data_IF_384863380525
#
_entry.id   IF_384863380525
#
_cell.length_a   1.000
_cell.length_b   1.000
_cell.length_c   1.000
_cell.angle_alpha   90.00
_cell.angle_beta   90.00
_cell.angle_gamma   90.00
#
_symmetry.space_group_name_H-M   'P 1'
#
loop_
_entity.id
_entity.type
_entity.pdbx_description
1 polymer ?
#
# COMPACT_ATOMS: atom_id res chain seq x y z
N UNK A 1 12.07 -43.32 -66.22
CA UNK A 1 12.73 -42.35 -67.31
C UNK A 1 13.39 -41.40 -67.20
N UNK A 2 14.50 -40.86 -66.93
CA UNK A 2 15.25 -39.64 -67.47
C UNK A 2 15.29 -39.00 -68.77
N UNK A 3 15.53 -37.94 -69.10
CA UNK A 3 16.34 -37.31 -68.79
C UNK A 3 16.52 -35.92 -69.00
N UNK A 4 17.29 -34.50 -68.58
CA UNK A 4 18.68 -34.42 -68.90
C UNK A 4 18.99 -33.37 -68.58
N UNK A 5 20.52 -33.15 -68.63
CA UNK A 5 21.18 -31.91 -67.89
C UNK A 5 21.65 -30.83 -68.84
N UNK A 6 21.66 -30.15 -68.70
CA UNK A 6 22.62 -28.59 -69.70
C UNK A 6 23.50 -27.41 -68.40
N UNK A 7 24.95 -27.92 -69.09
CA UNK A 7 25.78 -27.18 -68.52
C UNK A 7 25.55 -25.63 -69.26
N UNK A 8 26.33 -25.07 -68.01
CA UNK A 8 27.47 -23.55 -68.71
C UNK A 8 28.16 -22.68 -67.45
N UNK A 9 29.02 -22.98 -67.51
CA UNK A 9 30.24 -22.68 -67.37
C UNK A 9 30.35 -20.58 -67.08
N UNK A 10 30.83 -20.36 -65.92
CA UNK A 10 31.73 -19.45 -66.10
C UNK A 10 31.69 -17.77 -65.35
N UNK A 11 32.58 -17.43 -64.10
CA UNK A 11 32.61 -16.37 -64.10
C UNK A 11 32.88 -16.58 -62.84
N UNK A 12 34.39 -16.17 -62.74
CA UNK A 12 35.13 -15.90 -61.29
C UNK A 12 35.61 -14.23 -61.16
N UNK A 13 34.52 -13.76 -59.57
CA UNK A 13 34.75 -12.38 -59.74
C UNK A 13 35.29 -12.55 -58.09
N UNK A 14 36.08 -11.81 -57.75
CA UNK A 14 37.22 -11.79 -56.68
C UNK A 14 36.22 -10.01 -56.13
N UNK A 15 35.88 -10.46 -55.21
CA UNK A 15 35.44 -9.35 -54.21
C UNK A 15 36.10 -9.30 -53.04
N UNK A 16 36.58 -8.07 -52.21
CA UNK A 16 37.33 -8.39 -51.19
C UNK A 16 36.68 -8.56 -49.91
N UNK A 17 37.06 -9.18 -49.05
CA UNK A 17 36.55 -9.69 -47.94
C UNK A 17 36.99 -8.11 -46.61
N UNK A 18 35.86 -7.20 -46.64
CA UNK A 18 35.75 -6.52 -45.34
C UNK A 18 35.18 -7.07 -44.29
N UNK A 19 36.65 -7.24 -42.92
CA UNK A 19 36.42 -7.68 -41.90
C UNK A 19 34.94 -6.91 -40.90
N UNK A 20 34.64 -7.99 -40.08
CA UNK A 20 33.44 -7.33 -39.46
C UNK A 20 33.88 -6.59 -38.29
N UNK A 21 33.12 -5.69 -38.26
CA UNK A 21 33.74 -4.44 -37.10
C UNK A 21 32.78 -5.01 -36.17
N UNK A 22 33.87 -5.16 -34.61
CA UNK A 22 33.68 -5.63 -33.77
C UNK A 22 32.63 -4.34 -33.14
N UNK A 23 31.06 -4.29 -32.68
CA UNK A 23 30.55 -3.24 -32.17
C UNK A 23 30.66 -3.76 -30.88
N UNK A 24 31.70 -3.08 -30.17
CA UNK A 24 32.14 -3.00 -28.65
C UNK A 24 30.77 -2.86 -27.54
N UNK A 25 30.15 -3.56 -27.17
CA UNK A 25 28.78 -3.76 -26.57
C UNK A 25 28.66 -2.00 -25.69
N UNK A 26 27.90 -1.25 -26.02
CA UNK A 26 27.88 -0.12 -25.00
C UNK A 26 27.68 -0.68 -23.81
N UNK A 27 28.32 -0.37 -22.52
CA UNK A 27 28.20 -0.26 -21.20
C UNK A 27 26.93 0.54 -20.85
N UNK A 28 25.89 -0.20 -20.87
CA UNK A 28 24.93 0.61 -20.23
C UNK A 28 25.27 1.30 -19.00
N UNK A 29 25.49 2.25 -19.05
CA UNK A 29 25.82 3.17 -17.13
C UNK A 29 24.01 2.85 -16.64
N UNK A 30 23.85 2.33 -15.62
CA UNK A 30 23.17 2.13 -15.09
C UNK A 30 23.14 3.45 -14.22
N UNK A 31 22.19 4.16 -15.41
CA UNK A 31 21.71 5.78 -14.07
C UNK A 31 21.36 5.34 -13.05
N UNK A 32 21.93 5.71 -12.15
CA UNK A 32 21.51 5.74 -10.49
C UNK A 32 20.22 6.72 -10.64
N UNK A 33 19.07 6.60 -10.84
CA UNK A 33 17.98 6.95 -10.52
C UNK A 33 17.95 6.99 -9.13
N UNK A 34 18.40 7.84 -8.27
CA UNK A 34 18.11 8.48 -6.74
C UNK A 34 16.35 8.74 -7.06
N UNK A 35 15.49 7.73 -6.83
CA UNK A 35 14.54 7.98 -7.02
C UNK A 35 14.34 8.07 -5.63
N UNK A 36 14.11 9.74 -5.16
CA UNK A 36 13.39 10.64 -4.02
C UNK A 36 11.88 9.81 -3.92
N UNK A 37 11.90 8.60 -2.54
CA UNK A 37 10.82 7.71 -2.65
C UNK A 37 10.36 8.20 -1.78
N UNK A 38 8.96 9.57 -1.92
CA UNK A 38 8.12 10.06 -0.95
C UNK A 38 7.17 9.34 -0.53
N UNK A 39 7.15 8.73 0.81
CA UNK A 39 6.42 7.95 1.51
C UNK A 39 5.73 9.24 2.48
N UNK A 40 3.87 8.80 2.42
CA UNK A 40 2.96 9.69 3.47
C UNK A 40 2.52 8.13 4.72
N UNK A 41 2.30 8.79 5.69
CA UNK A 41 1.31 8.15 7.04
C UNK A 41 -0.40 9.20 6.63
N UNK A 42 -1.07 7.71 6.79
CA UNK A 42 -2.51 8.25 6.61
C UNK A 42 -2.85 8.63 7.73
N UNK A 43 -3.42 9.87 8.30
CA UNK A 43 -3.73 10.08 9.67
C UNK A 43 -5.29 11.56 8.96
N UNK A 44 -5.77 11.28 10.35
CA UNK A 44 -6.99 12.59 10.05
C UNK A 44 -6.24 13.68 10.23
N UNK A 45 -6.77 14.62 9.64
CA UNK A 45 -6.91 16.30 9.80
C UNK A 45 -6.52 17.05 11.08
N UNK A 46 -5.20 17.49 11.54
CA UNK A 46 -5.12 17.69 12.62
C UNK A 46 -6.11 19.21 13.01
N UNK A 47 -6.87 19.52 12.04
CA UNK A 47 -7.81 20.78 12.85
C UNK A 47 -8.46 20.01 13.99
N UNK A 48 -7.96 21.70 14.78
CA UNK A 48 -8.89 21.70 16.19
C UNK A 48 -10.14 21.40 16.08
N UNK A 49 -11.05 20.75 15.35
CA UNK A 49 -12.44 20.85 15.74
C UNK A 49 -13.00 19.47 16.60
N UNK A 50 -13.65 19.47 17.36
CA UNK A 50 -14.12 18.60 18.19
C UNK A 50 -15.09 17.28 17.26
N UNK A 51 -14.67 17.51 15.87
CA UNK A 51 -15.72 16.82 15.38
C UNK A 51 -15.13 15.72 14.14
N UNK A 52 -13.52 15.30 14.74
CA UNK A 52 -13.29 14.02 14.30
C UNK A 52 -14.03 13.12 14.12
N UNK A 53 -14.54 12.48 12.75
CA UNK A 53 -15.72 11.38 12.91
C UNK A 53 -15.00 9.81 13.70
N UNK A 54 -15.24 9.60 14.69
CA UNK A 54 -15.27 8.61 15.63
C UNK A 54 -16.65 7.88 15.58
N UNK A 55 -16.11 6.73 14.66
CA UNK A 55 -17.47 5.64 15.00
C UNK A 55 -16.85 4.75 15.98
N UNK A 56 -17.70 4.25 16.46
CA UNK A 56 -17.54 3.95 18.02
C UNK A 56 -18.40 2.63 17.67
N UNK A 57 -17.70 1.45 18.37
CA UNK A 57 -18.60 0.15 18.13
C UNK A 57 -19.73 -0.56 19.12
N UNK A 58 -20.47 -1.54 18.72
CA UNK A 58 -21.98 -1.22 19.37
C UNK A 58 -21.39 -1.84 20.78
N UNK A 59 -20.68 -2.93 20.96
CA UNK A 59 -20.09 -3.07 22.32
C UNK A 59 -19.69 -2.57 22.85
N UNK A 60 -19.29 -1.38 23.23
CA UNK A 60 -18.75 0.03 24.17
C UNK A 60 -17.25 -0.61 24.83
N UNK A 61 -16.36 -1.05 23.92
CA UNK A 61 -14.89 -1.71 24.39
C UNK A 61 -14.23 -3.05 24.63
N UNK A 62 -14.70 -3.63 23.63
CA UNK A 62 -14.10 -4.79 23.15
C UNK A 62 -12.61 -4.48 22.48
N UNK A 63 -11.83 -5.03 23.18
CA UNK A 63 -9.89 -4.35 22.87
C UNK A 63 -9.98 -5.31 21.17
N UNK A 64 -8.96 -4.95 20.34
CA UNK A 64 -8.35 -5.38 18.80
C UNK A 64 -8.30 -6.58 19.27
N UNK A 65 -7.74 -6.75 20.61
CA UNK A 65 -7.53 -9.01 20.53
C UNK A 65 -9.39 -9.16 20.42
N UNK A 66 -10.18 -9.03 21.20
CA UNK A 66 -11.16 -9.64 21.22
C UNK A 66 -12.11 -9.76 19.49
N UNK A 67 -11.44 -8.91 18.49
CA UNK A 67 -11.88 -8.31 17.15
C UNK A 67 -11.06 -9.57 16.34
N UNK A 68 -9.93 -9.70 16.95
CA UNK A 68 -8.70 -11.11 16.60
C UNK A 68 -10.05 -12.13 16.48
N UNK A 69 -10.20 -12.64 17.78
CA UNK A 69 -10.51 -13.97 17.94
C UNK A 69 -12.18 -14.25 17.30
N UNK A 70 -12.89 -12.94 17.20
CA UNK A 70 -13.96 -13.28 16.07
C UNK A 70 -13.64 -13.34 14.74
N UNK A 71 -12.43 -12.57 14.03
CA UNK A 71 -12.22 -13.22 12.38
C UNK A 71 -11.74 -14.45 13.01
N UNK A 72 -10.48 -15.12 13.57
CA UNK A 72 -10.29 -16.13 13.43
C UNK A 72 -11.27 -17.23 13.85
N UNK A 73 -12.72 -17.18 14.42
CA UNK A 73 -13.95 -18.51 14.35
C UNK A 73 -14.96 -18.22 13.72
N UNK A 74 -14.36 -18.05 12.04
CA UNK A 74 -15.46 -17.71 11.32
C UNK A 74 -16.58 -17.11 11.35
N UNK A 75 -16.84 -16.04 12.76
CA UNK A 75 -17.88 -15.27 13.04
C UNK A 75 -18.29 -14.56 11.96
N UNK A 76 -19.17 -14.73 10.70
CA UNK A 76 -19.29 -13.86 9.82
C UNK A 76 -19.92 -12.24 10.35
N UNK A 77 -18.61 -11.69 10.02
CA UNK A 77 -18.52 -10.13 10.70
C UNK A 77 -20.18 -9.88 9.93
N UNK A 78 -21.01 -9.13 10.82
CA UNK A 78 -21.00 -7.51 10.30
C UNK A 78 -20.54 -6.42 11.77
N UNK A 79 -19.47 -5.90 11.73
CA UNK A 79 -19.14 -5.19 13.03
C UNK A 79 -20.17 -3.56 11.81
N UNK A 80 -20.96 -3.60 12.85
CA UNK A 80 -21.83 -2.47 12.37
C UNK A 80 -21.32 -1.40 13.78
N UNK A 81 -20.50 -0.41 13.66
CA UNK A 81 -20.66 0.95 14.06
C UNK A 81 -21.47 2.06 13.83
N UNK A 82 -21.27 2.65 15.14
CA UNK A 82 -22.16 3.95 15.36
C UNK A 82 -21.58 5.03 14.85
N UNK A 83 -22.10 6.05 13.72
CA UNK A 83 -21.49 7.67 14.03
C UNK A 83 -22.46 8.36 14.49
N UNK A 84 -22.15 9.46 15.17
CA UNK A 84 -22.93 10.42 15.71
C UNK A 84 -23.77 11.50 14.07
N UNK A 85 -24.79 11.51 14.29
CA UNK A 85 -25.11 12.34 13.67
C UNK A 85 -24.41 13.64 13.00
N UNK A 86 -24.45 13.83 14.17
CA UNK A 86 -23.28 15.39 13.84
C UNK A 86 -22.07 15.29 12.98
N UNK A 87 -21.44 14.49 13.26
CA UNK A 87 -20.38 13.67 12.13
C UNK A 87 -20.38 13.85 10.99
N UNK A 88 -19.60 14.42 9.92
CA UNK A 88 -19.70 14.05 8.53
C UNK A 88 -19.22 12.54 8.48
N UNK A 89 -19.83 12.31 7.20
CA UNK A 89 -19.65 11.16 6.57
C UNK A 89 -18.59 11.20 5.66
N UNK A 90 -17.22 10.82 6.19
CA UNK A 90 -15.95 11.24 5.43
C UNK A 90 -15.33 10.09 4.41
N UNK A 91 -14.43 10.10 3.18
CA UNK A 91 -13.83 8.44 2.95
C UNK A 91 -12.88 8.05 4.16
N UNK A 92 -12.53 8.68 5.22
CA UNK A 92 -11.76 8.09 5.86
C UNK A 92 -12.22 8.82 7.66
N UNK A 93 -12.67 7.43 7.89
CA UNK A 93 -12.81 7.49 9.89
C UNK A 93 -12.44 6.57 10.04
N UNK A 94 -11.63 7.45 11.84
CA UNK A 94 -11.16 6.25 12.79
C UNK A 94 -12.47 5.49 13.47
N UNK A 95 -12.24 4.72 14.11
CA UNK A 95 -13.12 4.09 14.93
C UNK A 95 -12.41 4.03 16.48
N UNK A 96 -13.11 3.96 17.28
CA UNK A 96 -12.98 4.11 19.08
C UNK A 96 -11.37 2.97 18.99
N UNK A 97 -11.04 1.68 18.36
CA UNK A 97 -10.42 0.85 18.84
C UNK A 97 -8.54 1.54 17.52
N UNK A 98 -9.05 2.84 17.18
CA UNK A 98 -7.89 2.77 15.93
C UNK A 98 -7.61 2.30 14.87
N UNK A 99 -8.65 1.48 14.37
CA UNK A 99 -8.52 1.15 12.80
C UNK A 99 -8.99 1.85 11.67
N UNK A 100 -8.24 2.31 10.84
CA UNK A 100 -9.06 2.86 9.48
C UNK A 100 -10.28 2.60 8.70
N UNK A 101 -11.37 3.26 8.68
CA UNK A 101 -12.31 2.66 8.10
C UNK A 101 -12.54 3.41 6.43
N UNK A 102 -12.05 3.01 5.73
CA UNK A 102 -12.07 3.02 4.30
C UNK A 102 -13.47 3.38 3.64
N UNK A 103 -13.94 4.45 2.55
CA UNK A 103 -15.12 4.45 1.64
C UNK A 103 -14.72 3.34 0.44
N UNK A 104 -15.51 2.80 0.38
CA UNK A 104 -15.16 1.89 -0.82
C UNK A 104 -14.18 2.79 -2.71
N UNK A 105 -14.86 3.93 -2.44
CA UNK A 105 -13.80 4.77 -3.26
C UNK A 105 -12.27 4.81 -2.92
N UNK A 106 -12.02 5.13 -1.54
CA UNK A 106 -10.45 4.73 -1.12
C UNK A 106 -9.95 3.15 -1.50
N UNK A 107 -10.68 2.41 -1.15
CA UNK A 107 -10.50 1.23 -1.04
C UNK A 107 -10.21 1.13 -2.76
N UNK A 108 -11.38 0.84 -3.20
CA UNK A 108 -10.83 0.63 -4.87
C UNK A 108 -9.79 1.59 -5.61
N UNK A 109 -9.33 2.83 -4.91
CA UNK A 109 -8.12 3.73 -5.63
C UNK A 109 -6.86 2.28 -5.29
N UNK A 110 -7.44 2.33 -3.75
CA UNK A 110 -5.89 1.28 -2.84
C UNK A 110 -5.83 0.48 -4.07
N UNK A 111 -6.41 -0.42 -4.22
CA UNK A 111 -6.29 -1.88 -5.40
C UNK A 111 -6.00 -1.62 -6.29
N UNK A 112 -6.44 -0.63 -7.14
CA UNK A 112 -6.00 -0.19 -8.42
C UNK A 112 -3.75 0.23 -8.64
N UNK A 113 -3.83 0.24 -7.60
CA UNK A 113 -2.37 0.77 -7.09
C UNK A 113 -1.70 -0.39 -6.47
N UNK A 114 -2.15 -1.17 -5.83
CA UNK A 114 -1.45 -1.88 -5.21
C UNK A 114 -0.46 -3.26 -6.45
N UNK A 115 0.58 -3.27 -5.62
CA UNK A 115 1.36 -4.45 -6.57
C UNK A 115 0.89 -6.43 -6.25
N UNK A 116 0.09 -6.47 -5.46
CA UNK A 116 -0.22 -7.74 -5.05
C UNK A 116 0.98 -8.21 -3.97
N UNK A 117 1.89 -7.26 -3.89
CA UNK A 117 2.76 -8.14 -2.53
C UNK A 117 2.53 -7.16 -1.36
N UNK A 118 1.50 -6.66 -0.98
CA UNK A 118 0.98 -6.15 0.49
C UNK A 118 0.48 -7.28 1.07
N UNK A 119 0.07 -7.98 0.25
CA UNK A 119 -1.15 -9.14 1.54
C UNK A 119 -2.16 -7.94 2.36
N UNK A 120 -2.66 -7.19 1.53
CA UNK A 120 -4.23 -6.71 1.87
C UNK A 120 -5.06 -7.74 1.71
N UNK A 121 -6.25 -7.91 2.69
CA UNK A 121 -7.88 -8.30 2.60
C UNK A 121 -8.78 -6.99 3.17
N UNK A 122 -9.76 -6.84 2.42
CA UNK A 122 -10.56 -5.61 3.02
C UNK A 122 -11.89 -6.61 3.61
N UNK A 123 -12.07 -5.87 5.09
CA UNK A 123 -13.19 -6.34 5.87
C UNK A 123 -14.07 -5.06 5.35
N UNK A 124 -15.17 -5.56 5.28
CA UNK A 124 -16.51 -5.02 4.80
C UNK A 124 -17.13 -4.71 6.41
N UNK A 125 -17.46 -3.31 6.74
CA UNK A 125 -17.92 -2.87 7.47
C UNK A 125 -19.02 -1.87 7.56
N UNK A 126 -19.91 -1.88 8.40
CA UNK A 126 -21.36 -0.95 8.62
C UNK A 126 -21.43 0.52 9.30
N UNK A 127 -21.04 1.53 8.71
CA UNK A 127 -21.42 2.52 9.86
C UNK A 127 -22.96 2.96 9.29
N UNK A 128 -23.75 3.33 11.01
CA UNK A 128 -24.87 3.26 10.97
C UNK A 128 -24.89 5.06 11.12
N UNK A 129 -25.65 6.14 10.62
CA UNK A 129 -25.49 7.18 11.39
C UNK A 129 -27.20 8.05 10.77
N UNK A 130 -27.82 8.06 12.05
CA UNK A 130 -28.78 8.21 12.38
C UNK A 130 -29.89 6.72 11.92
N UNK A 131 -30.69 6.65 10.53
CA UNK A 131 -31.42 5.50 10.35
C UNK A 131 -31.23 5.08 8.87
N UNK A 132 -29.54 5.69 8.45
CA UNK A 132 -28.97 5.13 7.17
C UNK A 132 -28.04 4.25 7.62
N UNK A 133 -27.96 3.23 6.96
CA UNK A 133 -26.29 2.48 6.66
C UNK A 133 -25.20 2.78 5.81
N UNK A 134 -24.07 3.11 6.16
CA UNK A 134 -23.26 2.77 4.79
C UNK A 134 -21.90 2.04 5.03
N UNK A 135 -21.59 1.82 3.86
CA UNK A 135 -20.63 0.76 3.88
C UNK A 135 -19.26 0.82 3.93
N UNK A 136 -18.31 0.26 4.73
CA UNK A 136 -17.13 1.33 5.12
C UNK A 136 -16.27 -0.16 4.76
N UNK A 137 -14.87 -0.28 4.51
CA UNK A 137 -13.72 -1.43 4.83
C UNK A 137 -12.47 -1.06 5.31
N UNK A 138 -12.36 -1.69 6.17
CA UNK A 138 -10.78 -1.86 7.33
C UNK A 138 -10.01 -2.81 6.53
N UNK A 139 -8.81 -2.48 6.17
CA UNK A 139 -7.46 -3.23 6.00
C UNK A 139 -7.10 -3.88 6.78
N UNK A 140 -6.96 -5.25 6.30
CA UNK A 140 -6.13 -6.04 7.11
C UNK A 140 -4.83 -6.77 6.54
N UNK A 141 -4.01 -6.05 7.09
CA UNK A 141 -2.47 -7.46 5.98
C UNK A 141 -2.57 -8.62 6.88
N UNK A 142 -2.82 -9.25 5.86
CA UNK A 142 -2.66 -10.98 6.26
C UNK A 142 -1.21 -11.56 6.54
N UNK A 143 0.27 -10.47 6.65
CA UNK A 143 1.68 -10.75 6.81
C UNK A 143 2.09 -9.80 7.22
N UNK A 144 3.42 -10.09 7.89
CA UNK A 144 3.89 -8.87 8.60
C UNK A 144 5.51 -8.47 7.38
N UNK A 145 5.35 -7.06 7.09
CA UNK A 145 6.17 -6.75 5.62
C UNK A 145 7.56 -5.81 6.32
N UNK A 146 8.55 -6.70 6.22
CA UNK A 146 9.74 -6.07 6.76
C UNK A 146 10.28 -5.13 5.85
N UNK A 147 10.09 -3.47 6.20
CA UNK A 147 10.21 -2.20 5.85
C UNK A 147 10.93 -1.09 6.49
N UNK A 148 10.97 -1.39 7.46
CA UNK A 148 11.84 -0.42 8.48
C UNK A 148 13.26 0.03 8.15
N UNK A 149 13.78 0.46 8.24
CA UNK A 149 15.11 0.71 8.34
C UNK A 149 15.28 0.49 9.93
N UNK A 150 15.45 -0.53 10.69
CA UNK A 150 15.89 -0.85 12.17
C UNK A 150 17.11 -0.11 12.93
N UNK A 151 17.82 0.57 12.31
CA UNK A 151 19.20 1.33 12.55
C UNK A 151 18.58 2.88 13.24
N UNK A 152 17.58 3.51 12.10
CA UNK A 152 17.53 5.03 11.85
C UNK A 152 16.25 5.13 12.29
N UNK A 153 15.08 3.85 12.28
CA UNK A 153 13.93 3.81 13.26
C UNK A 153 14.22 3.86 14.63
N UNK A 154 13.31 4.84 15.42
CA UNK A 154 13.23 5.23 16.68
C UNK A 154 12.05 3.79 17.79
N UNK A 155 12.82 2.76 18.53
CA UNK A 155 11.50 2.71 19.46
C UNK A 155 12.09 2.97 20.84
N UNK A 156 11.00 2.17 21.57
CA UNK A 156 11.15 2.51 23.50
C UNK A 156 11.55 1.40 24.00
N UNK A 157 10.98 1.05 24.86
CA UNK A 157 11.97 0.19 25.77
C UNK A 157 11.71 -1.27 25.36
N UNK A 158 12.92 -1.96 25.27
CA UNK A 158 12.67 -3.32 24.76
C UNK A 158 12.55 -3.61 23.18
N UNK A 159 12.46 -2.16 22.42
CA UNK A 159 12.11 -2.32 20.74
C UNK A 159 10.45 -2.91 21.13
N UNK A 160 9.76 -2.59 21.93
CA UNK A 160 8.72 -3.40 21.72
C UNK A 160 7.52 -2.29 21.32
N UNK A 161 7.87 -0.90 21.61
CA UNK A 161 7.02 -0.35 20.77
C UNK A 161 7.71 0.81 19.75
N UNK A 162 7.28 0.75 18.44
CA UNK A 162 8.26 1.62 17.24
C UNK A 162 7.25 3.27 17.69
N UNK A 163 8.27 3.97 18.10
CA UNK A 163 7.97 5.52 18.49
C UNK A 163 8.21 6.67 16.75
N UNK A 164 9.01 6.09 16.30
CA UNK A 164 9.21 6.92 15.01
C UNK A 164 9.77 5.59 13.71
N UNK A 165 9.03 5.58 13.35
CA UNK A 165 9.24 4.64 11.57
C UNK A 165 10.14 5.48 10.54
N UNK A 166 11.16 4.90 10.54
CA UNK A 166 12.10 5.68 9.31
C UNK A 166 12.03 4.08 7.82
N UNK A 167 11.33 4.03 6.93
CA UNK A 167 11.30 3.12 6.12
C UNK A 167 12.61 3.08 5.03
N UNK A 168 12.97 1.64 4.98
CA UNK A 168 14.07 1.53 4.24
C UNK A 168 14.03 1.33 2.37
N UNK A 169 14.64 2.28 1.80
CA UNK A 169 14.28 2.60 0.55
C UNK A 169 14.63 0.97 0.04
N UNK A 170 15.32 0.31 -0.17
CA UNK A 170 15.41 -0.80 -0.63
C UNK A 170 14.10 -1.89 -0.51
N UNK A 171 13.58 -1.90 1.02
CA UNK A 171 12.57 -3.23 1.21
C UNK A 171 11.30 -2.65 0.93
N UNK A 172 11.36 -1.23 1.07
CA UNK A 172 9.35 -0.52 0.64
C UNK A 172 9.59 -0.57 -1.20
N UNK A 173 10.52 -0.73 -2.01
CA UNK A 173 10.54 -0.47 -3.45
C UNK A 173 8.94 -0.90 -3.95
N UNK A 174 9.12 -2.40 -3.85
CA UNK A 174 7.46 -3.53 -4.12
C UNK A 174 6.53 -3.19 -3.59
N UNK A 175 6.07 -2.11 -2.96
CA UNK A 175 4.88 -1.79 -2.20
C UNK A 175 4.19 -0.53 -3.01
N UNK A 176 3.29 -0.33 -2.48
CA UNK A 176 2.36 1.13 -2.69
C UNK A 176 1.89 1.51 -1.46
N UNK A 177 1.48 0.58 -0.52
CA UNK A 177 0.93 0.51 0.51
C UNK A 177 1.39 -0.09 1.83
N UNK A 178 1.62 -0.15 3.28
CA UNK A 178 2.12 -0.66 3.86
C UNK A 178 1.52 -0.08 5.53
N UNK A 179 1.66 -1.41 6.01
CA UNK A 179 1.47 -1.12 8.00
C UNK A 179 2.61 -0.30 8.71
N UNK A 180 2.58 0.58 9.11
CA UNK A 180 3.43 1.23 10.06
C UNK A 180 3.10 0.18 11.58
N UNK A 181 3.76 -1.02 11.85
CA UNK A 181 3.58 -1.69 12.68
C UNK A 181 5.87 -1.97 13.41
N UNK A 182 5.99 -1.99 14.64
CA UNK A 182 6.96 -2.99 15.22
C UNK A 182 7.52 -4.41 14.71
N UNK A 183 8.92 -4.50 15.35
CA UNK A 183 8.97 -5.92 14.76
C UNK A 183 8.71 -7.09 15.63
N UNK A 184 7.35 -6.40 17.11
CA UNK A 184 7.46 -7.50 17.65
C UNK A 184 5.88 -7.84 17.39
N UNK A 185 4.83 -6.95 16.52
CA UNK A 185 3.58 -6.58 16.76
C UNK A 185 2.81 -7.50 15.67
N UNK A 186 2.24 -8.40 15.75
CA UNK A 186 0.99 -9.35 15.04
C UNK A 186 -0.10 -8.28 14.69
N UNK A 187 0.15 -7.60 13.84
CA UNK A 187 -1.19 -7.00 13.60
C UNK A 187 -1.72 -6.99 12.34
N UNK A 188 -3.27 -7.57 12.73
CA UNK A 188 -4.32 -7.44 11.66
C UNK A 188 -4.60 -6.61 10.66
N UNK A 189 -5.01 -5.37 11.75
CA UNK A 189 -5.48 -4.04 11.27
C UNK A 189 -4.85 -2.91 12.13
N UNK A 190 -3.61 -2.49 11.08
CA UNK A 190 -2.80 -1.39 11.69
C UNK A 190 -3.39 -0.21 11.79
N UNK A 191 -3.10 0.25 13.16
CA UNK A 191 -3.61 1.57 13.54
C UNK A 191 -2.70 2.85 12.43
N UNK A 192 -1.77 2.57 12.37
CA UNK A 192 -1.13 3.55 11.52
C UNK A 192 -0.55 2.86 9.76
N UNK A 193 -1.15 3.52 8.51
CA UNK A 193 -0.66 3.00 7.30
C UNK A 193 0.23 4.62 6.66
N UNK A 194 1.24 3.58 5.62
CA UNK A 194 2.01 4.55 5.15
C UNK A 194 1.77 4.17 3.47
N UNK A 195 1.55 5.16 2.78
CA UNK A 195 0.82 4.84 1.34
C UNK A 195 2.22 5.60 0.78
N UNK A 196 2.49 4.88 -0.62
CA UNK A 196 3.27 5.65 -1.56
C UNK A 196 3.06 6.92 -1.92
N UNK A 197 3.73 8.24 -2.51
CA UNK A 197 3.56 9.34 -3.56
C UNK A 197 2.57 9.12 -4.30
N UNK A 198 2.14 7.96 -5.07
CA UNK A 198 1.34 7.72 -6.11
C UNK A 198 -0.04 7.33 -5.61
N UNK A 199 -0.16 6.76 -5.04
CA UNK A 199 -1.69 6.91 -3.84
C UNK A 199 -1.75 7.89 -3.13
N UNK A 200 -0.90 8.56 -3.04
CA UNK A 200 -1.24 10.01 -2.21
C UNK A 200 -1.72 10.79 -3.12
N UNK A 201 -1.17 11.04 -4.63
CA UNK A 201 -1.68 11.81 -5.93
C UNK A 201 -2.90 11.15 -5.97
N UNK A 202 -3.11 10.22 -6.68
CA UNK A 202 -4.64 9.70 -6.87
C UNK A 202 -5.62 10.05 -5.54
N UNK A 203 -5.53 9.99 -5.04
CA UNK A 203 -6.41 10.06 -3.63
C UNK A 203 -6.81 11.48 -3.08
N UNK A 204 -5.89 12.54 -3.06
CA UNK A 204 -5.83 13.96 -3.80
C UNK A 204 -6.39 14.21 -4.90
N UNK A 205 -6.31 13.50 -6.17
CA UNK A 205 -6.98 13.68 -7.16
C UNK A 205 -8.09 13.64 -7.43
N UNK A 206 -8.74 12.53 -6.80
CA UNK A 206 -10.34 11.96 -6.47
C UNK A 206 -10.84 12.82 -5.83
N UNK A 207 -10.33 13.83 -4.53
CA UNK A 207 -10.54 15.00 -3.49
C UNK A 207 -10.88 13.96 -2.37
N UNK A 208 -10.77 12.65 -2.42
CA UNK A 208 -11.46 12.35 -0.66
C UNK A 208 -11.50 12.84 0.28
N UNK A 209 -12.32 12.68 1.36
CA UNK A 209 -12.35 13.42 2.51
C UNK A 209 -11.87 12.67 3.86
N UNK A 210 -11.59 13.38 4.62
CA UNK A 210 -11.39 13.10 6.17
C UNK A 210 -10.14 12.69 5.91
N UNK A 211 -9.20 12.54 5.21
CA UNK A 211 -7.53 12.29 4.92
C UNK A 211 -6.72 13.69 4.65
N UNK A 212 -5.90 13.37 6.28
CA UNK A 212 -4.86 14.22 5.59
C UNK A 212 -3.25 13.20 5.80
N UNK A 213 -1.60 13.77 5.39
CA UNK A 213 -0.66 13.05 4.93
C UNK A 213 0.53 13.40 5.42
N UNK A 214 1.39 13.25 6.43
CA UNK A 214 2.11 13.33 7.15
C UNK A 214 3.39 12.78 6.50
N UNK A 215 4.81 13.47 6.26
CA UNK A 215 5.83 12.48 5.40
C UNK A 215 6.69 11.96 6.56
N UNK A 216 6.88 10.28 5.97
CA UNK A 216 7.67 9.88 6.64
C UNK A 216 9.24 9.69 5.94
N UNK A 217 10.04 9.73 6.91
CA UNK A 217 11.27 9.47 6.30
C UNK A 217 11.27 8.21 5.66
N UNK A 218 12.19 8.11 4.96
CA UNK A 218 12.77 7.00 3.90
C UNK A 218 14.43 7.14 3.75
N UNK A 219 14.76 6.31 4.11
CA UNK A 219 17.10 6.20 4.64
C UNK A 219 17.21 4.75 3.05
#
# INVERSE_FOLDING_TARGET
MPPNACTSKGGVSRSRASGPHKKHPRLITKTRMDINMKWWQIQFPEEETPSTPLAISPDGGKTLIDWIEVIESNRRFPFQYRLSPKMSLDDYIADDLGVPLFSEQVRNIINELMTGEEGIEWYEVSVVQSRNQYRYFAPKFTRTLDILNEDSSLYGVNKSILIKAVLSTEKIKKYSIVPIVGSSEVFFFPTRIAISDRVKKALKKARMSGISFSPIKVD
#
